data_IF_217807007047
#
_entry.id   IF_217807007047
#
_cell.length_a   1.000
_cell.length_b   1.000
_cell.length_c   1.000
_cell.angle_alpha   90.00
_cell.angle_beta   90.00
_cell.angle_gamma   90.00
#
_symmetry.space_group_name_H-M   'P 1'
#
loop_
_entity.id
_entity.type
_entity.pdbx_description
1 polymer ?
#
# COMPACT_ATOMS: atom_id res chain seq x y z
N UNK A 1 11.60 -20.48 25.81
CA UNK A 1 10.52 -19.84 24.82
C UNK A 1 10.70 -19.79 23.01
N UNK A 2 9.94 -20.59 22.17
CA UNK A 2 10.40 -19.93 21.31
C UNK A 2 9.66 -19.25 20.81
N UNK A 3 10.14 -17.62 19.95
CA UNK A 3 9.49 -16.76 19.32
C UNK A 3 8.74 -17.07 17.99
N UNK A 4 7.67 -16.64 18.00
CA UNK A 4 7.29 -17.18 16.37
C UNK A 4 6.54 -16.21 15.99
N UNK A 5 6.77 -15.78 14.83
CA UNK A 5 6.56 -14.56 13.88
C UNK A 5 5.05 -15.07 13.41
N UNK A 6 4.30 -13.98 13.86
CA UNK A 6 2.73 -13.92 13.58
C UNK A 6 2.16 -12.72 12.57
N UNK A 7 2.59 -11.72 12.14
CA UNK A 7 2.77 -11.12 11.38
C UNK A 7 4.14 -10.44 10.65
N UNK A 8 3.95 -9.91 9.21
CA UNK A 8 5.02 -8.91 8.74
C UNK A 8 4.12 -7.91 8.10
N UNK A 9 4.79 -6.89 7.78
CA UNK A 9 4.51 -5.93 6.80
C UNK A 9 5.93 -5.22 5.65
N UNK A 10 5.84 -5.15 4.89
CA UNK A 10 7.19 -4.95 4.05
C UNK A 10 6.57 -3.56 3.52
N UNK A 11 8.00 -2.98 3.39
CA UNK A 11 7.51 -1.29 3.12
C UNK A 11 8.84 -1.03 1.55
N UNK A 12 8.65 -0.90 0.82
CA UNK A 12 9.87 -0.23 -0.63
C UNK A 12 9.87 1.34 -0.93
N UNK A 13 10.71 1.74 -1.10
CA UNK A 13 10.96 3.42 -1.70
C UNK A 13 10.12 3.63 -2.79
N UNK A 14 9.43 4.54 -3.03
CA UNK A 14 8.55 4.79 -3.69
C UNK A 14 8.52 6.50 -4.27
N UNK A 15 8.04 6.81 -5.39
CA UNK A 15 8.28 8.17 -5.57
C UNK A 15 7.44 8.64 -6.31
N UNK A 16 6.58 10.24 -6.01
CA UNK A 16 5.76 10.99 -6.23
C UNK A 16 6.41 12.20 -7.72
N UNK A 17 6.14 11.75 -9.33
CA UNK A 17 6.73 12.68 -9.76
C UNK A 17 5.57 14.23 -9.63
N UNK A 18 5.71 15.01 -9.50
CA UNK A 18 5.08 16.26 -8.62
C UNK A 18 4.84 17.00 -10.23
N UNK A 19 3.35 17.66 -10.19
CA UNK A 19 3.08 18.48 -10.83
C UNK A 19 3.45 19.73 -11.19
N UNK A 20 5.03 19.64 -10.39
CA UNK A 20 5.85 21.11 -9.74
C UNK A 20 7.02 20.84 -10.49
N UNK A 21 7.15 19.18 -11.31
CA UNK A 21 7.84 18.87 -11.88
C UNK A 21 9.10 18.38 -10.92
N UNK A 22 8.86 18.27 -9.74
CA UNK A 22 9.83 17.89 -8.54
C UNK A 22 9.58 16.44 -8.17
N UNK A 23 10.99 15.85 -8.22
CA UNK A 23 10.18 14.22 -7.63
C UNK A 23 10.12 13.77 -6.42
N UNK A 24 9.29 13.42 -5.20
CA UNK A 24 9.28 12.77 -3.91
C UNK A 24 9.10 12.07 -3.36
N UNK A 25 10.07 11.99 -2.90
CA UNK A 25 10.15 10.52 -1.87
C UNK A 25 9.13 9.94 -1.12
N UNK A 26 8.44 8.79 -1.13
CA UNK A 26 7.25 8.49 -0.31
C UNK A 26 7.62 6.60 -0.24
N UNK A 27 7.08 5.72 0.63
CA UNK A 27 7.22 4.85 0.68
C UNK A 27 6.18 4.13 0.35
N UNK A 28 5.48 2.66 -0.20
CA UNK A 28 4.70 1.89 -0.71
C UNK A 28 4.80 0.92 0.60
N UNK A 29 3.38 0.56 1.31
CA UNK A 29 3.52 -0.01 2.47
C UNK A 29 2.49 -1.56 1.41
N UNK A 30 2.99 -2.70 1.76
CA UNK A 30 2.78 -3.87 1.10
C UNK A 30 3.82 -5.19 0.82
N UNK A 31 3.56 -6.32 1.05
CA UNK A 31 2.73 -6.53 1.76
C UNK A 31 2.09 -6.55 3.45
N UNK A 32 1.07 -7.12 3.80
CA UNK A 32 1.00 -6.74 5.14
C UNK A 32 0.27 -8.40 5.12
N UNK A 33 1.14 -8.72 5.91
CA UNK A 33 0.32 -10.06 6.54
C UNK A 33 0.13 -10.88 8.07
N UNK A 34 -0.81 -11.13 8.45
CA UNK A 34 -1.41 -11.71 9.93
C UNK A 34 -1.59 -13.37 9.95
N UNK A 35 -0.90 -14.27 10.21
CA UNK A 35 -1.13 -15.43 10.30
C UNK A 35 -2.90 -15.65 10.75
N UNK A 36 -3.87 -16.33 9.97
CA UNK A 36 -5.25 -16.85 10.17
C UNK A 36 -5.26 -16.57 11.66
N UNK A 37 -5.20 -17.58 12.28
CA UNK A 37 -5.36 -17.50 13.57
C UNK A 37 -5.30 -16.18 14.85
N UNK A 38 -4.18 -15.42 14.36
CA UNK A 38 -3.98 -13.89 14.59
C UNK A 38 -4.68 -12.85 13.99
N UNK A 39 -5.83 -13.18 13.43
CA UNK A 39 -6.41 -11.92 12.74
C UNK A 39 -7.37 -11.53 13.94
N UNK A 40 -7.67 -10.29 13.43
CA UNK A 40 -8.93 -9.75 14.39
C UNK A 40 -8.53 -9.35 15.46
N UNK A 41 -7.25 -9.03 16.03
CA UNK A 41 -6.58 -8.70 17.26
C UNK A 41 -5.48 -7.77 17.44
N UNK A 42 -5.88 -6.68 16.41
CA UNK A 42 -4.89 -5.32 16.23
C UNK A 42 -3.86 -5.63 15.52
N UNK A 43 -3.28 -6.70 15.57
CA UNK A 43 -1.99 -6.93 14.88
C UNK A 43 -1.61 -6.44 13.68
N UNK A 44 -2.20 -6.26 12.71
CA UNK A 44 -2.02 -5.31 11.17
C UNK A 44 -2.05 -3.76 11.77
N UNK A 45 -2.84 -3.41 12.54
CA UNK A 45 -2.81 -1.79 12.93
C UNK A 45 -1.88 -1.66 13.74
N UNK A 46 -1.02 -2.73 14.55
CA UNK A 46 0.04 -2.58 15.27
C UNK A 46 1.55 -2.26 14.55
N UNK A 47 1.03 -3.27 13.35
CA UNK A 47 2.30 -3.21 12.22
C UNK A 47 2.36 -1.96 11.57
N UNK A 48 1.35 -1.39 11.62
CA UNK A 48 0.93 -0.39 10.55
C UNK A 48 1.77 0.40 11.50
N UNK A 49 1.00 1.28 12.59
CA UNK A 49 1.37 2.27 13.67
C UNK A 49 3.11 2.12 13.52
N UNK A 50 3.46 1.07 14.16
CA UNK A 50 4.59 1.04 14.06
C UNK A 50 5.78 1.36 12.89
N UNK A 51 5.31 1.06 11.78
CA UNK A 51 5.77 1.29 10.32
C UNK A 51 6.08 3.28 10.39
N UNK A 52 4.69 3.63 10.52
CA UNK A 52 4.36 5.08 10.78
C UNK A 52 5.54 5.93 11.17
N UNK A 53 5.74 5.10 12.30
CA UNK A 53 6.81 5.67 13.65
C UNK A 53 7.98 5.47 12.83
N UNK A 54 8.63 4.67 12.56
CA UNK A 54 9.91 4.32 12.01
C UNK A 54 10.17 5.44 10.87
N UNK A 55 9.03 5.05 9.66
CA UNK A 55 8.89 5.97 8.22
C UNK A 55 9.44 7.53 8.61
N UNK A 56 8.27 7.97 9.86
CA UNK A 56 7.92 9.36 10.21
C UNK A 56 9.77 10.03 10.43
N UNK A 57 10.36 8.82 11.73
CA UNK A 57 11.66 9.20 12.31
C UNK A 57 13.03 9.09 11.17
N UNK A 58 12.65 8.49 9.62
CA UNK A 58 13.30 8.31 8.72
C UNK A 58 13.39 9.28 7.55
N UNK A 59 12.41 10.77 7.79
CA UNK A 59 12.02 11.86 7.48
C UNK A 59 11.30 10.83 6.13
N UNK A 60 10.47 10.41 5.88
CA UNK A 60 9.81 10.42 4.96
C UNK A 60 8.59 11.24 4.63
N UNK A 61 7.75 11.76 3.99
CA UNK A 61 6.70 12.83 3.35
C UNK A 61 5.82 11.80 3.82
N UNK A 62 5.54 10.57 3.18
CA UNK A 62 3.99 9.93 3.24
C UNK A 62 4.07 8.20 2.74
N UNK A 63 2.86 7.90 3.52
CA UNK A 63 3.04 6.51 3.00
C UNK A 63 1.96 5.97 1.92
N UNK A 64 1.86 5.25 0.69
CA UNK A 64 1.00 5.04 0.11
C UNK A 64 0.84 3.60 0.21
N UNK A 65 -0.37 3.09 -0.74
CA UNK A 65 -1.00 1.79 -0.89
C UNK A 65 -1.66 1.48 -1.81
N UNK A 66 -2.15 0.50 -2.40
CA UNK A 66 -3.38 -0.09 -2.69
C UNK A 66 -4.25 -0.67 -1.91
N UNK A 67 -5.69 -0.36 -1.21
CA UNK A 67 -6.07 -1.30 -0.75
C UNK A 67 -7.71 -0.57 0.15
N UNK A 68 -7.87 -1.67 0.82
CA UNK A 68 -9.59 -2.05 1.20
C UNK A 68 -9.75 -0.26 1.68
N UNK A 69 -10.63 0.61 1.43
CA UNK A 69 -10.91 2.05 2.20
C UNK A 69 -11.25 1.31 3.37
N UNK A 70 -12.20 0.55 3.89
CA UNK A 70 -12.71 0.64 5.07
C UNK A 70 -11.03 0.25 6.05
N UNK A 71 -10.78 -0.65 5.85
CA UNK A 71 -9.47 -0.78 6.63
C UNK A 71 -8.57 0.13 6.65
N UNK A 72 -8.39 0.74 5.90
CA UNK A 72 -7.29 1.84 5.72
C UNK A 72 -7.28 3.06 6.36
N UNK A 73 -8.87 3.27 6.30
CA UNK A 73 -9.46 4.84 6.98
C UNK A 73 -9.09 4.34 8.10
N UNK A 74 -8.98 3.48 8.81
CA UNK A 74 -9.47 3.27 10.18
C UNK A 74 -7.92 3.39 10.54
N UNK A 75 -6.83 2.97 10.08
CA UNK A 75 -5.57 3.11 10.40
C UNK A 75 -4.70 4.70 10.05
N UNK A 76 -6.07 6.02 9.94
CA UNK A 76 -5.83 6.77 9.35
C UNK A 76 -4.67 6.80 7.88
N UNK A 77 -5.40 6.82 7.44
CA UNK A 77 -5.08 6.60 5.78
C UNK A 77 -6.52 7.63 5.26
N UNK A 78 -6.49 7.92 3.58
CA UNK A 78 -7.40 8.76 3.39
C UNK A 78 -7.14 8.43 1.67
N UNK A 79 -8.42 8.83 0.88
CA UNK A 79 -7.80 8.08 -0.27
C UNK A 79 -7.14 9.28 -1.30
N UNK A 80 -6.02 9.03 -1.72
CA UNK A 80 -4.89 9.76 -2.39
C UNK A 80 -5.17 10.91 -3.11
N UNK A 81 -6.60 10.36 -3.90
CA UNK A 81 -7.10 12.33 -4.82
C UNK A 81 -7.31 12.90 -3.65
N UNK A 82 -7.63 13.24 -1.97
CA UNK A 82 -7.69 14.06 -1.88
C UNK A 82 -6.05 15.06 -1.02
N UNK A 83 -4.90 14.56 -1.77
CA UNK A 83 -3.45 15.00 -1.83
C UNK A 83 -3.46 15.18 -3.18
N UNK A 84 -4.04 15.48 -4.10
CA UNK A 84 -4.34 15.50 -5.66
C UNK A 84 -3.15 14.34 -6.01
N UNK A 85 -3.13 13.23 -5.40
CA UNK A 85 -2.36 12.17 -5.71
C UNK A 85 -2.74 11.49 -6.79
N UNK A 86 -1.93 10.81 -8.04
CA UNK A 86 -2.74 9.98 -8.83
C UNK A 86 -1.91 8.72 -8.78
N UNK A 87 -2.78 7.50 -9.65
CA UNK A 87 -1.46 6.35 -10.22
C UNK A 87 -0.66 6.48 -11.36
N UNK A 88 0.40 5.61 -11.36
CA UNK A 88 0.70 5.83 -12.27
C UNK A 88 0.14 6.25 -13.84
N UNK A 89 -1.08 5.69 -14.32
CA UNK A 89 -1.59 5.71 -15.46
C UNK A 89 -2.05 7.61 -14.73
N UNK A 90 -1.77 8.05 -14.47
CA UNK A 90 -2.45 9.35 -14.29
C UNK A 90 -3.82 9.36 -13.84
N UNK A 91 -4.40 8.48 -13.47
CA UNK A 91 -6.28 8.42 -12.63
C UNK A 91 -5.51 8.73 -11.14
N UNK A 92 -7.03 9.06 -10.62
CA UNK A 92 -7.49 8.92 -9.45
C UNK A 92 -7.90 7.29 -9.14
N UNK A 93 -7.75 7.12 -8.11
CA UNK A 93 -8.64 5.36 -8.26
C UNK A 93 -9.24 5.98 -6.57
N UNK A 94 -10.25 5.02 -6.15
CA UNK A 94 -10.61 4.64 -4.81
C UNK A 94 -9.79 3.91 -3.70
N UNK A 95 -9.19 2.77 -4.45
CA UNK A 95 -8.13 1.80 -3.82
C UNK A 95 -6.68 2.97 -3.27
N UNK A 96 -6.13 3.65 -4.54
CA UNK A 96 -5.13 4.55 -3.80
C UNK A 96 -5.35 5.01 -2.37
N UNK A 97 -4.58 4.73 -1.44
CA UNK A 97 -4.88 5.45 -0.29
C UNK A 97 -3.01 6.28 0.21
N UNK A 98 -3.48 7.35 0.62
CA UNK A 98 -2.31 7.63 1.35
C UNK A 98 -2.82 8.59 2.57
N UNK A 99 -1.00 8.64 3.44
CA UNK A 99 -1.28 8.76 4.93
C UNK A 99 -0.06 9.83 5.02
N UNK A 100 -0.35 11.07 5.49
CA UNK A 100 0.92 12.07 5.31
C UNK A 100 1.51 11.58 7.07
N UNK A 101 3.20 11.59 6.88
CA UNK A 101 4.05 11.42 8.21
C UNK A 101 3.99 12.80 8.97
N UNK A 102 4.30 14.13 8.40
CA UNK A 102 3.83 15.25 8.89
C UNK A 102 2.89 16.00 8.37
N UNK A 103 1.96 16.82 8.65
CA UNK A 103 1.35 18.15 8.36
C UNK A 103 1.46 18.48 6.76
N UNK A 104 0.96 18.35 5.70
CA UNK A 104 0.83 18.78 4.82
C UNK A 104 1.90 18.19 3.90
N UNK A 105 2.70 17.15 4.53
CA UNK A 105 3.27 16.38 3.68
C UNK A 105 3.59 15.97 2.05
N UNK A 106 1.79 15.34 1.74
CA UNK A 106 1.22 14.68 0.64
C UNK A 106 0.70 16.18 0.03
N UNK A 107 0.26 17.09 1.02
CA UNK A 107 -0.85 18.29 0.14
C UNK A 107 0.58 18.98 -0.82
N UNK A 108 2.05 18.66 -0.71
CA UNK A 108 2.48 19.80 -1.38
C UNK A 108 3.40 18.54 -2.30
N UNK A 109 3.35 17.81 -2.33
CA UNK A 109 3.62 16.39 -3.71
C UNK A 109 2.88 16.13 -4.38
N UNK A 110 1.43 16.60 -4.82
CA UNK A 110 0.39 16.61 -5.85
C UNK A 110 1.19 16.22 -6.99
N UNK A 111 0.48 14.85 -7.46
CA UNK A 111 1.27 14.41 -8.80
C UNK A 111 1.05 12.74 -8.79
N UNK A 112 1.97 12.17 -9.74
CA UNK A 112 1.25 10.55 -10.28
C UNK A 112 2.41 10.20 -8.95
N UNK A 113 1.98 8.96 -8.37
CA UNK A 113 2.77 7.60 -7.39
C UNK A 113 3.19 6.97 -8.30
N UNK A 114 4.20 6.73 -8.44
CA UNK A 114 4.95 5.16 -8.91
C UNK A 114 5.56 4.60 -7.86
N UNK A 115 5.07 2.78 -8.04
CA UNK A 115 5.88 2.18 -7.11
C UNK A 115 6.85 1.51 -8.18
N UNK A 116 7.90 1.04 -6.90
CA UNK A 116 9.52 0.18 -7.16
C UNK A 116 9.38 -0.51 -8.24
N UNK A 117 10.29 -0.35 -9.13
CA UNK A 117 10.03 -1.65 -9.96
C UNK A 117 10.08 -3.36 -9.59
N UNK A 118 10.08 -3.33 -8.61
CA UNK A 118 10.30 -4.86 -7.90
C UNK A 118 8.97 -5.39 -7.85
N UNK A 119 8.18 -4.39 -8.16
CA UNK A 119 6.68 -5.11 -7.64
C UNK A 119 6.55 -5.86 -9.79
N UNK A 120 7.03 -5.36 -10.37
CA UNK A 120 7.15 -5.95 -11.75
C UNK A 120 8.17 -7.66 -12.11
N UNK A 121 7.62 -8.25 -11.69
CA UNK A 121 8.39 -9.75 -11.33
C UNK A 121 7.35 -10.24 -12.58
N UNK A 122 8.09 -11.04 -13.50
CA UNK A 122 7.09 -12.32 -14.21
C UNK A 122 6.40 -13.24 -13.01
N UNK A 123 5.64 -13.27 -13.70
CA UNK A 123 4.55 -14.72 -13.11
C UNK A 123 4.96 -15.65 -13.02
N UNK A 124 5.80 -16.50 -13.77
CA UNK A 124 7.04 -17.43 -13.95
C UNK A 124 7.63 -17.53 -12.67
N UNK A 125 8.43 -16.71 -12.55
CA UNK A 125 9.60 -16.74 -11.68
C UNK A 125 8.34 -16.50 -10.51
N UNK A 126 7.49 -15.76 -10.18
CA UNK A 126 6.74 -16.10 -8.78
C UNK A 126 6.39 -17.51 -8.80
N UNK A 127 5.70 -18.17 -9.54
CA UNK A 127 5.28 -19.91 -9.66
C UNK A 127 6.25 -20.39 -9.41
N UNK A 128 7.57 -20.45 -10.04
CA UNK A 128 8.87 -21.24 -9.79
C UNK A 128 9.51 -20.95 -8.15
N UNK A 129 8.90 -20.04 -7.52
CA UNK A 129 9.63 -19.48 -6.38
C UNK A 129 8.29 -19.85 -5.09
N UNK A 130 7.52 -20.11 -5.41
CA UNK A 130 5.85 -20.71 -4.71
C UNK A 130 6.57 -22.52 -5.03
N UNK A 131 6.75 -23.03 -5.60
CA UNK A 131 7.10 -24.50 -5.46
C UNK A 131 8.74 -24.76 -4.80
N UNK A 132 9.24 -23.93 -4.01
CA UNK A 132 10.12 -23.57 -2.58
C UNK A 132 9.40 -24.15 -1.34
N UNK A 133 8.18 -23.53 -1.26
CA UNK A 133 7.30 -23.93 -0.23
C UNK A 133 6.18 -25.02 -0.16
N UNK A 134 5.33 -25.26 1.35
CA UNK A 134 4.83 -26.53 1.18
C UNK A 134 3.46 -26.16 0.74
N UNK A 135 3.20 -26.91 -0.37
CA UNK A 135 1.54 -26.60 -1.11
C UNK A 135 0.38 -25.88 -0.66
N UNK A 136 -0.11 -25.27 -0.97
CA UNK A 136 -0.91 -24.10 -0.63
C UNK A 136 -1.77 -24.21 -1.74
N UNK A 137 -3.55 -24.90 -1.67
CA UNK A 137 -4.60 -24.30 -2.42
C UNK A 137 -4.72 -22.61 -2.63
N UNK A 138 -4.84 -22.48 -4.01
CA UNK A 138 -5.18 -21.00 -3.82
C UNK A 138 -6.16 -20.95 -3.97
N UNK A 139 -7.03 -19.69 -2.80
CA UNK A 139 -8.34 -19.20 -2.65
C UNK A 139 -8.26 -18.51 -3.69
N UNK A 140 -9.50 -18.40 -4.67
CA UNK A 140 -9.87 -17.39 -5.51
C UNK A 140 -11.42 -16.87 -4.97
N UNK A 141 -12.12 -15.30 -5.64
CA UNK A 141 -13.28 -15.25 -5.55
C UNK A 141 -13.75 -15.23 -3.86
N UNK A 142 -12.68 -14.99 -3.31
CA UNK A 142 -13.44 -14.37 -2.15
C UNK A 142 -14.41 -12.92 -1.86
N UNK A 143 -15.11 -13.13 -1.02
CA UNK A 143 -15.63 -11.59 -1.18
C UNK A 143 -14.76 -10.52 -1.10
N UNK A 144 -14.04 -10.89 0.07
CA UNK A 144 -12.94 -9.78 0.09
C UNK A 144 -12.52 -9.59 -1.30
N UNK A 145 -11.48 -10.63 -2.11
CA UNK A 145 -11.17 -10.13 -3.30
C UNK A 145 -12.39 -9.22 -4.35
N UNK A 146 -13.48 -10.01 -4.44
CA UNK A 146 -14.13 -9.45 -5.44
C UNK A 146 -15.02 -7.49 -5.29
N UNK A 147 -14.70 -7.43 -3.58
CA UNK A 147 -14.78 -6.07 -3.04
C UNK A 147 -13.54 -5.46 -3.50
N UNK A 148 -12.30 -5.61 -3.61
CA UNK A 148 -11.20 -5.15 -3.45
C UNK A 148 -11.06 -4.87 -5.28
N UNK A 149 -11.39 -5.99 -6.07
CA UNK A 149 -11.53 -6.03 -7.72
C UNK A 149 -12.33 -4.89 -8.25
N UNK A 150 -13.46 -4.65 -7.20
CA UNK A 150 -14.64 -3.44 -7.84
C UNK A 150 -13.49 -2.49 -7.26
N UNK A 151 -13.06 -2.29 -6.63
CA UNK A 151 -12.29 -0.81 -5.90
C UNK A 151 -11.88 -0.52 -6.61
N UNK A 152 -10.49 -1.45 -7.42
CA UNK A 152 -9.53 -0.97 -8.15
C UNK A 152 -10.03 -0.77 -9.73
N UNK A 153 -11.02 -0.97 -9.74
CA UNK A 153 -11.99 -0.56 -11.52
C UNK A 153 -12.45 0.90 -11.46
N UNK A 154 -12.61 1.12 -10.09
CA UNK A 154 -13.21 3.13 -9.43
C UNK A 154 -12.08 3.89 -9.85
N UNK A 155 -11.90 4.17 -11.41
CA UNK A 155 -11.10 5.19 -11.45
C UNK A 155 -11.44 6.20 -12.91
N UNK A 156 -10.73 7.76 -12.22
CA UNK A 156 -11.61 8.52 -13.15
C UNK A 156 -10.61 9.90 -13.26
N UNK A 157 -10.42 10.23 -14.51
CA UNK A 157 -8.89 10.86 -15.15
C UNK A 157 -8.98 12.35 -13.60
N UNK A 158 -8.05 12.72 -14.27
CA UNK A 158 -7.87 14.00 -13.31
C UNK A 158 -8.55 15.27 -14.66
N UNK A 159 -9.63 15.89 -14.32
CA UNK A 159 -10.00 16.71 -14.51
C UNK A 159 -8.75 17.88 -14.60
N UNK A 160 -8.57 18.28 -15.50
CA UNK A 160 -7.39 19.60 -15.89
C UNK A 160 -8.34 20.54 -15.88
#
# INVERSE_FOLDING_TARGET
MVNKIVGNVMCLKSSIAGDDGKQYEVISLGPIGVLPEYQGKGIGGMLIAHTKKIAKGQGFRGILLFGDTDYYTRQGFVVAESFGIRNAENMYADALHGCELYEGALTSARGRYFEDDIYNVAESLVSEFDTLFPFKEVIHDTPMQKKFEMMVKKVKPSEL
#
